data_IF_790146351514
#
_entry.id   IF_790146351514
#
_cell.length_a   1.000
_cell.length_b   1.000
_cell.length_c   1.000
_cell.angle_alpha   90.00
_cell.angle_beta   90.00
_cell.angle_gamma   90.00
#
_symmetry.space_group_name_H-M   'P 1'
#
loop_
_entity.id
_entity.type
_entity.pdbx_description
1 polymer ?
#
# COMPACT_ATOMS: atom_id res chain seq x y z
N UNK A 1 -19.41 -2.01 -28.67
CA UNK A 1 -19.08 -2.11 -27.11
C UNK A 1 -18.19 -0.63 -26.66
N UNK A 2 -18.62 0.37 -26.23
CA UNK A 2 -18.05 1.55 -25.74
C UNK A 2 -17.78 1.37 -24.05
N UNK A 3 -16.63 1.02 -23.97
CA UNK A 3 -16.36 0.51 -22.23
C UNK A 3 -16.21 2.66 -22.01
N UNK A 4 -17.02 2.54 -21.24
CA UNK A 4 -17.29 3.63 -20.59
C UNK A 4 -15.89 3.91 -19.55
N UNK A 5 -14.83 4.54 -19.70
CA UNK A 5 -13.56 4.63 -18.88
C UNK A 5 -14.13 5.93 -17.64
N UNK A 6 -14.41 5.52 -16.53
CA UNK A 6 -14.82 6.67 -15.24
C UNK A 6 -13.04 6.59 -15.02
N UNK A 7 -12.67 7.85 -14.71
CA UNK A 7 -11.16 8.33 -14.00
C UNK A 7 -11.68 8.98 -12.73
N UNK A 8 -11.76 8.52 -11.41
CA UNK A 8 -12.39 9.15 -10.11
C UNK A 8 -11.19 9.55 -9.59
N UNK A 9 -10.73 10.64 -9.61
CA UNK A 9 -9.90 11.46 -8.61
C UNK A 9 -10.26 11.24 -6.53
N UNK A 10 -9.58 10.88 -6.06
CA UNK A 10 -9.74 10.74 -4.94
C UNK A 10 -8.87 11.41 -3.81
N UNK A 11 -8.77 12.29 -2.68
CA UNK A 11 -8.37 12.63 -1.68
C UNK A 11 -7.47 11.87 -1.22
N UNK A 12 -8.04 10.40 -1.27
CA UNK A 12 -6.96 9.71 0.02
C UNK A 12 -7.74 8.48 -0.51
N UNK A 13 -6.62 7.26 0.42
CA UNK A 13 -7.07 5.85 -0.17
C UNK A 13 -8.13 5.57 1.02
N UNK A 14 -8.54 5.99 2.06
CA UNK A 14 -9.58 5.84 2.86
C UNK A 14 -11.19 6.00 2.45
N UNK A 15 -10.99 6.74 1.20
CA UNK A 15 -12.66 6.36 0.30
C UNK A 15 -12.81 5.46 -0.57
N UNK A 16 -11.51 4.59 -1.12
CA UNK A 16 -11.71 3.45 -1.51
C UNK A 16 -12.91 2.31 -1.25
N UNK A 17 -12.54 1.95 0.19
CA UNK A 17 -13.76 0.83 0.44
C UNK A 17 -15.00 1.79 0.46
N UNK A 18 -15.27 2.18 0.26
CA UNK A 18 -16.77 3.12 -0.09
C UNK A 18 -16.71 3.01 -1.23
N UNK A 19 -15.87 3.36 -2.13
CA UNK A 19 -16.39 3.11 -3.79
C UNK A 19 -16.86 1.91 -3.77
N UNK A 20 -15.14 1.18 -3.52
CA UNK A 20 -15.23 -0.15 -4.47
C UNK A 20 -16.72 -1.15 -3.71
N UNK A 21 -17.15 -1.03 -2.71
CA UNK A 21 -17.99 -1.61 -2.24
C UNK A 21 -19.64 -1.56 -3.11
N UNK A 22 -19.77 0.00 -3.61
CA UNK A 22 -20.95 0.41 -3.75
C UNK A 22 -20.73 0.83 -5.56
N UNK A 23 -20.04 0.54 -6.29
CA UNK A 23 -19.89 0.51 -7.50
C UNK A 23 -18.99 -0.37 -8.66
N UNK A 24 -18.70 -0.38 -9.95
CA UNK A 24 -18.28 -0.72 -10.70
C UNK A 24 -17.18 -0.43 -11.07
N UNK A 25 -16.07 0.09 -10.10
CA UNK A 25 -14.57 0.09 -10.25
C UNK A 25 -13.70 -0.20 -9.54
N UNK A 26 -12.82 -0.33 -10.04
CA UNK A 26 -11.24 -1.07 -9.91
C UNK A 26 -10.45 -0.37 -9.76
N UNK A 27 -9.73 -0.50 -8.41
CA UNK A 27 -8.40 0.58 -7.65
C UNK A 27 -6.82 -0.04 -7.73
N UNK A 28 -5.91 0.78 -8.21
CA UNK A 28 -4.73 0.68 -8.09
C UNK A 28 -4.11 0.83 -7.07
N UNK A 29 -3.43 0.26 -5.98
CA UNK A 29 -2.87 0.76 -5.17
C UNK A 29 -1.60 -0.18 -4.44
N UNK A 30 -0.56 0.66 -2.96
CA UNK A 30 0.22 -0.20 -2.62
C UNK A 30 -0.70 -1.51 -2.08
N UNK A 31 0.11 -2.71 -2.03
CA UNK A 31 -0.39 -3.96 -1.52
C UNK A 31 -0.92 -4.07 0.01
N UNK A 32 -0.46 -3.33 0.66
CA UNK A 32 -1.07 -3.50 2.14
C UNK A 32 -2.56 -2.92 2.21
N UNK A 33 -2.31 -1.76 1.93
CA UNK A 33 -3.51 -0.73 1.22
C UNK A 33 -4.57 -2.13 0.95
N UNK A 34 -4.43 -2.65 -0.17
CA UNK A 34 -5.52 -3.31 -0.67
C UNK A 34 -5.75 -4.48 -0.23
N UNK A 35 -4.72 -4.91 0.90
CA UNK A 35 -5.67 -6.54 1.50
C UNK A 35 -6.50 -6.34 3.13
N UNK A 36 -5.67 -4.73 3.50
CA UNK A 36 -6.30 -3.98 4.61
C UNK A 36 -7.85 -3.81 4.03
N UNK A 37 -8.10 -3.16 3.37
CA UNK A 37 -9.41 -2.90 2.30
C UNK A 37 -10.42 -3.74 1.72
N UNK A 38 -9.49 -4.89 1.38
CA UNK A 38 -10.16 -6.04 0.37
C UNK A 38 -10.92 -6.90 1.53
N UNK A 39 -9.85 -7.53 2.47
CA UNK A 39 -10.41 -8.49 3.81
C UNK A 39 -12.01 -8.31 4.06
N UNK A 40 -12.63 -6.52 4.51
CA UNK A 40 -13.71 -6.70 5.13
C UNK A 40 -14.63 -6.22 3.85
N UNK A 41 -14.63 -6.55 2.69
CA UNK A 41 -15.19 -6.31 1.19
C UNK A 41 -15.26 -7.95 0.80
N UNK A 42 -14.21 -8.49 0.84
CA UNK A 42 -14.64 -9.91 0.79
C UNK A 42 -14.01 -9.40 -0.86
N UNK A 43 -13.31 -8.49 -1.35
CA UNK A 43 -12.27 -8.41 -2.51
C UNK A 43 -11.19 -9.13 -3.01
N UNK A 44 -11.27 -9.24 -4.47
CA UNK A 44 -9.80 -10.01 -4.82
C UNK A 44 -8.81 -9.19 -4.98
N UNK A 45 -7.48 -9.63 -4.56
CA UNK A 45 -6.57 -9.08 -5.29
C UNK A 45 -5.64 -9.43 -5.99
N UNK A 46 -5.79 -8.90 -7.37
CA UNK A 46 -4.52 -9.32 -7.82
C UNK A 46 -2.96 -8.27 -8.65
N UNK A 47 -1.98 -9.00 -9.04
CA UNK A 47 -0.97 -8.33 -9.58
C UNK A 47 -1.45 -7.53 -10.54
N UNK A 48 -0.24 -6.19 -10.64
CA UNK A 48 -1.20 -5.31 -11.77
C UNK A 48 -0.60 -5.41 -13.18
N UNK A 49 -1.35 -5.55 -14.23
CA UNK A 49 -1.11 -6.10 -15.35
C UNK A 49 0.15 -5.22 -15.77
N UNK A 50 0.80 -4.41 -15.12
CA UNK A 50 1.98 -3.27 -15.85
C UNK A 50 3.10 -3.66 -14.78
N UNK A 51 4.16 -3.48 -15.87
CA UNK A 51 5.13 -3.49 -14.74
C UNK A 51 5.37 -2.02 -13.89
N UNK A 52 5.54 -2.34 -12.76
CA UNK A 52 5.40 -0.90 -11.86
C UNK A 52 6.15 -1.12 -11.57
N UNK A 53 7.47 -0.33 -10.97
CA UNK A 53 8.19 -0.29 -10.13
C UNK A 53 7.69 -0.21 -8.59
N UNK A 54 8.65 -1.20 -7.86
CA UNK A 54 8.44 -1.31 -6.29
C UNK A 54 8.49 -0.05 -5.91
N UNK A 55 7.42 0.49 -4.85
CA UNK A 55 7.07 1.51 -3.59
C UNK A 55 8.46 1.34 -2.58
N UNK A 56 9.09 2.48 -2.75
CA UNK A 56 10.38 2.81 -1.76
C UNK A 56 9.28 3.61 -0.32
N UNK A 57 9.39 2.66 0.61
CA UNK A 57 9.15 3.63 2.01
C UNK A 57 10.80 4.20 2.35
N UNK A 58 10.76 5.08 2.78
CA UNK A 58 11.89 5.76 3.55
C UNK A 58 11.41 5.99 5.17
N UNK A 59 12.41 6.32 6.10
CA UNK A 59 11.99 7.33 6.96
C UNK A 59 13.14 8.56 7.09
N UNK A 60 12.41 9.97 7.07
CA UNK A 60 13.09 10.71 6.84
C UNK A 60 12.98 11.92 8.61
N UNK A 61 14.02 12.29 8.81
CA UNK A 61 14.37 13.19 10.38
C UNK A 61 15.19 13.96 10.14
N UNK A 62 14.84 14.82 11.01
CA UNK A 62 16.24 16.54 11.05
C UNK A 62 17.33 16.11 11.39
N UNK A 63 18.73 16.44 11.28
CA UNK A 63 20.25 16.27 11.33
C UNK A 63 20.24 16.18 13.32
N UNK A 64 19.76 17.34 13.56
CA UNK A 64 19.77 17.37 14.84
C UNK A 64 18.95 16.03 16.11
N UNK A 65 18.19 15.54 15.42
CA UNK A 65 18.03 13.93 16.22
C UNK A 65 18.38 12.93 15.58
N UNK A 66 19.51 12.78 15.05
CA UNK A 66 19.84 11.64 14.09
C UNK A 66 21.05 11.08 15.07
N UNK A 67 21.43 11.48 16.36
CA UNK A 67 22.00 11.11 17.08
C UNK A 67 21.32 10.43 19.13
N UNK A 68 20.15 11.13 18.68
CA UNK A 68 19.00 11.04 19.92
C UNK A 68 18.80 9.62 20.18
N UNK A 69 19.68 9.00 21.19
CA UNK A 69 18.58 7.29 21.75
C UNK A 69 17.56 7.27 21.63
N UNK A 70 16.62 7.94 22.05
CA UNK A 70 14.99 7.56 22.03
C UNK A 70 14.69 7.55 20.31
N UNK A 71 15.07 8.87 19.80
CA UNK A 71 14.79 8.38 18.01
C UNK A 71 15.43 7.33 17.54
N UNK A 72 16.73 6.93 17.80
CA UNK A 72 17.30 5.69 17.09
C UNK A 72 16.79 4.72 17.41
N UNK A 73 15.79 4.39 18.84
CA UNK A 73 15.46 3.17 18.99
C UNK A 73 13.89 3.00 18.61
N UNK A 74 13.22 4.50 18.40
CA UNK A 74 11.97 4.27 17.41
C UNK A 74 12.15 4.15 15.97
N UNK A 75 13.53 4.77 15.48
CA UNK A 75 13.55 4.13 14.00
C UNK A 75 13.36 2.90 13.39
N UNK A 76 14.25 2.14 14.58
CA UNK A 76 15.09 0.92 14.62
C UNK A 76 13.29 0.34 14.24
N UNK A 77 12.41 0.23 16.00
CA UNK A 77 11.26 -0.09 15.79
C UNK A 77 10.64 -0.26 14.77
N UNK A 78 10.12 1.28 14.20
CA UNK A 78 9.61 1.18 12.89
C UNK A 78 10.03 0.24 12.00
N UNK A 79 11.61 0.33 11.77
CA UNK A 79 11.86 -0.78 10.43
C UNK A 79 11.82 -2.02 10.64
N UNK A 80 12.17 -2.55 11.88
CA UNK A 80 11.64 -3.69 12.26
C UNK A 80 10.15 -4.09 11.91
N UNK A 81 9.02 -3.46 12.55
CA UNK A 81 7.91 -3.62 12.20
C UNK A 81 7.54 -3.27 10.16
N UNK A 82 8.38 -2.37 9.99
CA UNK A 82 8.21 -2.45 8.42
C UNK A 82 8.75 -3.89 7.29
N UNK A 83 9.93 -4.01 7.98
CA UNK A 83 10.46 -5.72 7.39
C UNK A 83 9.37 -6.91 7.70
N UNK A 84 9.03 -6.58 9.15
CA UNK A 84 7.90 -8.02 9.38
C UNK A 84 6.74 -7.79 9.03
N UNK A 85 6.09 -6.18 8.85
CA UNK A 85 4.90 -6.03 7.52
C UNK A 85 5.05 -7.35 6.73
N UNK A 86 6.27 -8.26 6.23
CA UNK A 86 6.39 -8.67 4.95
C UNK A 86 5.12 -9.57 4.54
N UNK A 87 4.52 -8.44 3.71
CA UNK A 87 3.06 -8.97 2.72
C UNK A 87 3.63 -10.04 1.81
N UNK A 88 4.57 -11.13 2.56
CA UNK A 88 4.86 -12.15 1.63
C UNK A 88 3.47 -12.82 1.59
N UNK A 89 2.97 -13.57 0.29
CA UNK A 89 2.37 -14.34 0.28
C UNK A 89 3.30 -14.66 -0.99
N UNK A 90 3.10 -16.19 -0.36
CA UNK A 90 3.58 -17.48 -1.66
C UNK A 90 3.70 -17.01 -2.99
N UNK A 91 4.14 -16.52 -3.65
CA UNK A 91 4.21 -16.27 -5.25
C UNK A 91 5.47 -15.55 -5.22
N UNK A 92 6.44 -15.91 -5.85
CA UNK A 92 7.67 -15.55 -6.53
C UNK A 92 7.93 -14.17 -6.89
N UNK A 93 8.90 -13.30 -6.55
CA UNK A 93 9.70 -12.44 -7.62
C UNK A 93 10.13 -13.87 -8.85
N UNK A 94 9.68 -14.07 -9.43
CA UNK A 94 10.40 -14.39 -10.82
C UNK A 94 10.83 -13.09 -11.79
N UNK A 95 12.04 -13.20 -11.69
CA UNK A 95 12.88 -12.51 -12.81
C UNK A 95 13.24 -10.83 -12.62
#
# INVERSE_FOLDING_TARGET
MVWNLYICRLSSFGMLPTMLANSNVMAVMPEGTARVVSRPLGLRVEPVPLKVPPLRMALAWHPRTDRDPPHIWFREQVKQLMLDACWREEGGCEE
#
